data_IF_241624348210
#
_entry.id   IF_241624348210
#
_cell.length_a   1.000
_cell.length_b   1.000
_cell.length_c   1.000
_cell.angle_alpha   90.00
_cell.angle_beta   90.00
_cell.angle_gamma   90.00
#
_symmetry.space_group_name_H-M   'P 1'
#
loop_
_entity.id
_entity.type
_entity.pdbx_description
1 polymer ?
#
# COMPACT_ATOMS: atom_id res chain seq x y z
N UNK A 1 -0.13 5.70 28.67
CA UNK A 1 -1.79 5.50 27.67
C UNK A 1 -1.34 4.58 26.99
N UNK A 2 -2.38 3.97 26.20
CA UNK A 2 -2.39 2.41 25.86
C UNK A 2 -2.57 3.33 24.26
N UNK A 3 -1.92 2.90 23.79
CA UNK A 3 -1.88 3.73 21.75
C UNK A 3 -2.76 2.36 21.67
N UNK A 4 -3.83 2.57 21.21
CA UNK A 4 -4.90 1.47 20.08
C UNK A 4 -4.04 1.76 18.83
N UNK A 5 -2.84 0.31 18.29
CA UNK A 5 -2.71 0.15 16.98
C UNK A 5 -3.60 -0.59 15.84
N UNK A 6 -4.13 0.33 15.06
CA UNK A 6 -4.66 -0.23 13.99
C UNK A 6 -3.88 -0.72 13.16
N UNK A 7 -4.47 -2.04 12.74
CA UNK A 7 -4.11 -2.34 11.58
C UNK A 7 -4.57 -2.80 10.76
N UNK A 8 -4.11 -2.54 9.67
CA UNK A 8 -5.18 -2.62 7.86
C UNK A 8 -4.06 -3.38 7.50
N UNK A 9 -5.32 -4.11 6.69
CA UNK A 9 -4.85 -5.49 5.81
C UNK A 9 -5.31 -5.30 4.45
N UNK A 10 -4.33 -5.40 3.26
CA UNK A 10 -4.58 -5.08 1.65
C UNK A 10 -4.39 -6.76 1.16
N UNK A 11 -5.49 -6.67 0.91
CA UNK A 11 -5.44 -8.07 -0.39
C UNK A 11 -5.58 -8.18 -1.81
N UNK A 12 -5.00 -8.57 -1.92
CA UNK A 12 -4.22 -8.28 -3.55
C UNK A 12 -4.99 -9.73 -4.02
N UNK A 13 -6.45 -8.82 -4.57
CA UNK A 13 -7.05 -9.98 -5.73
C UNK A 13 -6.50 -10.37 -7.00
N UNK A 14 -6.07 -8.91 -7.55
CA UNK A 14 -5.51 -9.24 -8.86
C UNK A 14 -4.10 -8.30 -9.25
N UNK A 15 -3.67 -8.62 -10.40
CA UNK A 15 -2.08 -8.19 -10.10
C UNK A 15 -0.90 -8.59 -9.97
N UNK A 16 0.29 -7.41 -10.25
CA UNK A 16 2.05 -7.87 -9.84
C UNK A 16 1.70 -8.67 -8.41
N UNK A 17 0.80 -8.60 -7.47
CA UNK A 17 0.59 -9.05 -6.12
C UNK A 17 0.26 -9.78 -5.83
N UNK A 18 -0.43 -10.53 -6.89
CA UNK A 18 -1.90 -11.85 -6.70
C UNK A 18 -1.26 -12.52 -5.77
N UNK A 19 -2.92 -12.47 -4.45
CA UNK A 19 -2.82 -13.22 -3.38
C UNK A 19 -1.86 -13.19 -2.42
N UNK A 20 -0.93 -12.43 -2.29
CA UNK A 20 -0.78 -11.52 -1.13
C UNK A 20 -1.53 -10.94 -0.40
N UNK A 21 -1.24 -10.80 0.73
CA UNK A 21 -2.22 -9.99 1.73
C UNK A 21 -0.47 -8.86 2.81
N UNK A 22 -0.78 -7.98 2.75
CA UNK A 22 0.45 -6.63 3.24
C UNK A 22 -0.41 -6.39 4.52
N UNK A 23 0.10 -6.09 5.53
CA UNK A 23 -0.03 -5.77 6.64
C UNK A 23 0.59 -4.36 7.07
N UNK A 24 -0.16 -3.07 7.67
CA UNK A 24 0.39 -2.39 7.89
C UNK A 24 -0.41 -1.72 9.27
N UNK A 25 0.40 -0.73 9.89
CA UNK A 25 0.44 -0.36 11.29
C UNK A 25 0.23 0.99 11.73
N UNK A 26 0.73 1.64 10.24
CA UNK A 26 0.94 3.16 10.02
C UNK A 26 -0.20 3.91 9.60
N UNK A 27 -0.32 5.43 10.39
CA UNK A 27 -1.89 6.26 10.64
C UNK A 27 -1.86 6.51 9.07
N UNK A 28 -1.09 6.33 7.97
CA UNK A 28 -1.54 6.82 6.31
C UNK A 28 -0.66 5.80 5.83
N UNK A 29 -1.47 5.36 5.20
CA UNK A 29 -0.65 4.05 3.78
C UNK A 29 -0.68 4.84 2.61
N UNK A 30 0.32 5.01 2.24
CA UNK A 30 0.35 5.57 0.43
C UNK A 30 0.86 4.11 -0.46
N UNK A 31 0.05 4.93 -1.46
CA UNK A 31 0.06 3.66 -2.58
C UNK A 31 0.43 4.43 -3.81
N UNK A 32 1.41 3.63 -5.02
CA UNK A 32 1.84 4.06 -5.99
C UNK A 32 3.27 3.16 -6.53
N UNK A 33 3.76 4.43 -7.48
CA UNK A 33 4.86 3.20 -8.27
C UNK A 33 5.98 4.37 -7.45
N UNK A 34 6.49 5.20 -6.96
CA UNK A 34 6.92 5.66 -5.96
C UNK A 34 7.89 5.09 -5.01
N UNK A 35 9.12 4.61 -5.40
CA UNK A 35 10.11 3.90 -3.81
C UNK A 35 9.79 4.66 -2.47
N UNK A 36 9.53 5.73 -2.52
CA UNK A 36 8.37 6.52 -1.59
C UNK A 36 7.26 5.60 -0.62
N UNK A 37 6.66 5.18 -1.62
CA UNK A 37 4.83 4.86 -1.16
C UNK A 37 5.15 3.64 -0.36
N UNK A 38 4.35 3.30 0.81
CA UNK A 38 4.18 2.13 2.00
C UNK A 38 3.84 1.09 1.15
N UNK A 39 3.07 1.22 -0.16
CA UNK A 39 2.58 -0.20 -1.10
C UNK A 39 3.65 0.33 -2.59
N UNK A 40 4.40 -0.22 -2.95
CA UNK A 40 5.31 0.14 -3.95
C UNK A 40 4.90 -1.11 -5.20
N UNK A 41 4.11 -0.13 -6.44
CA UNK A 41 3.97 -1.17 -7.40
C UNK A 41 5.04 -1.23 -8.33
N UNK A 42 5.40 -2.05 -9.63
CA UNK A 42 6.57 -2.05 -10.30
C UNK A 42 6.59 -1.02 -11.08
N UNK A 43 7.77 -0.29 -11.03
CA UNK A 43 8.07 1.02 -11.83
C UNK A 43 7.62 1.05 -13.38
N UNK A 44 7.73 0.43 -14.05
CA UNK A 44 7.14 -0.10 -15.60
C UNK A 44 5.71 -0.47 -15.42
N UNK A 45 5.18 -0.53 -14.35
CA UNK A 45 3.64 -0.97 -14.50
C UNK A 45 2.95 0.90 -14.67
N UNK A 46 2.41 1.73 -15.46
CA UNK A 46 2.44 2.67 -16.03
C UNK A 46 0.70 3.29 -15.39
N UNK A 47 0.35 2.75 -15.75
CA UNK A 47 -1.37 2.68 -15.19
C UNK A 47 -1.15 2.98 -13.28
N UNK A 48 -0.37 2.54 -13.14
CA UNK A 48 -0.09 3.44 -11.47
C UNK A 48 0.61 4.59 -11.59
N UNK A 49 0.30 5.54 -11.09
CA UNK A 49 0.59 6.70 -10.83
C UNK A 49 1.64 7.46 -9.29
N UNK A 50 2.61 7.62 -9.54
CA UNK A 50 4.02 7.58 -8.56
C UNK A 50 3.82 7.76 -7.62
N UNK A 51 2.20 9.56 -7.10
CA UNK A 51 1.91 8.86 -5.57
C UNK A 51 0.31 8.65 -6.15
N UNK A 52 -0.20 7.89 -6.04
CA UNK A 52 -1.13 7.03 -6.98
C UNK A 52 -2.66 7.47 -5.72
N UNK A 53 -2.62 6.63 -4.14
CA UNK A 53 -3.80 6.80 -3.63
C UNK A 53 -3.36 6.92 -2.32
N UNK A 54 -3.85 7.03 -1.39
CA UNK A 54 -3.68 7.12 -0.03
C UNK A 54 -5.06 6.59 1.01
N UNK A 55 -4.72 5.87 1.99
CA UNK A 55 -5.42 5.49 3.26
C UNK A 55 -5.15 6.33 4.26
N UNK A 56 -5.77 6.88 4.93
CA UNK A 56 -6.34 7.55 6.15
C UNK A 56 -7.00 8.04 7.26
#
# INVERSE_FOLDING_TARGET
>A
MKKTVKIVQLVHIQGPFKGEIQEFAEDKITIGRNPSCSLTFPPDLAIVSRNHAEIV
#
